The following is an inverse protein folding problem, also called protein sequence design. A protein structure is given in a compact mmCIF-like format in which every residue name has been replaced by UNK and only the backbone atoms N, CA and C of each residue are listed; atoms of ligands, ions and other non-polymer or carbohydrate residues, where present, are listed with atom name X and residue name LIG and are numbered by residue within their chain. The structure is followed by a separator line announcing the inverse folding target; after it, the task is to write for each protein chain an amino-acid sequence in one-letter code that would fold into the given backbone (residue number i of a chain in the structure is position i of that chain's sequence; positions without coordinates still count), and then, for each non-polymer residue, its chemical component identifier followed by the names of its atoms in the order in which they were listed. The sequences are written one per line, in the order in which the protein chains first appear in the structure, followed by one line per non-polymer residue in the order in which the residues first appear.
data_IF_147023898557
#
_entry.id   IF_147023898557
#
_cell.length_a   1.000
_cell.length_b   1.000
_cell.length_c   1.000
_cell.angle_alpha   90.00
_cell.angle_beta   90.00
_cell.angle_gamma   90.00
#
_symmetry.space_group_name_H-M   'P 1'
#
loop_
_entity.id
_entity.type
_entity.pdbx_description
1 polymer ?
#
# COMPACT_ATOMS: atom_id res chain seq x y z
N UNK A 1 -25.32 5.69 49.95
CA UNK A 1 -24.98 6.42 48.90
C UNK A 1 -23.98 6.80 48.10
N UNK A 2 -23.64 6.80 47.15
CA UNK A 2 -22.80 6.61 46.24
C UNK A 2 -21.98 5.50 45.51
N UNK A 3 -22.36 5.35 44.81
CA UNK A 3 -22.13 3.98 43.51
C UNK A 3 -22.84 4.52 42.55
N UNK A 4 -22.32 5.11 41.60
CA UNK A 4 -23.20 5.78 40.26
C UNK A 4 -21.82 6.87 39.59
N UNK A 5 -20.60 6.70 39.57
CA UNK A 5 -20.04 7.60 38.13
C UNK A 5 -18.51 6.72 37.50
N UNK A 6 -18.21 5.55 37.46
CA UNK A 6 -17.19 5.09 36.70
C UNK A 6 -17.99 4.27 35.14
N UNK A 7 -18.87 4.64 34.60
CA UNK A 7 -19.34 4.21 33.27
C UNK A 7 -19.38 5.12 32.12
N UNK A 8 -19.42 5.90 32.64
CA UNK A 8 -19.83 7.57 31.77
C UNK A 8 -18.11 7.97 31.38
N UNK A 9 -17.65 7.68 31.20
CA UNK A 9 -16.34 8.48 30.59
C UNK A 9 -15.73 7.49 29.61
N UNK A 10 -16.08 6.16 29.89
CA UNK A 10 -15.55 4.84 28.55
C UNK A 10 -16.51 5.05 27.19
N UNK A 11 -17.56 6.04 27.07
CA UNK A 11 -18.21 6.02 25.92
C UNK A 11 -18.36 7.52 25.29
N UNK A 12 -17.18 8.38 25.93
CA UNK A 12 -17.41 9.92 24.85
C UNK A 12 -16.18 9.85 24.08
N UNK A 13 -15.16 8.79 23.79
CA UNK A 13 -14.05 9.07 23.04
C UNK A 13 -14.06 8.36 21.32
N UNK A 14 -15.74 7.83 21.04
CA UNK A 14 -15.81 7.33 20.11
C UNK A 14 -16.50 8.34 18.92
N UNK A 15 -16.73 9.76 19.42
CA UNK A 15 -17.54 10.62 19.27
C UNK A 15 -17.11 12.10 18.45
N UNK A 16 -15.50 12.17 18.13
CA UNK A 16 -15.61 13.33 18.17
C UNK A 16 -14.05 13.19 16.55
N UNK A 17 -14.98 12.37 15.82
CA UNK A 17 -14.45 12.46 14.24
C UNK A 17 -15.06 13.59 13.82
N UNK A 18 -14.31 14.34 12.97
CA UNK A 18 -14.72 15.56 11.86
C UNK A 18 -15.75 14.98 11.19
N UNK A 19 -16.65 16.27 10.68
CA UNK A 19 -17.88 15.37 9.73
C UNK A 19 -16.65 15.17 8.30
N UNK A 20 -16.08 16.09 8.27
CA UNK A 20 -14.91 16.17 7.03
C UNK A 20 -13.79 14.95 7.19
N UNK A 21 -13.83 14.05 7.96
CA UNK A 21 -13.09 13.00 8.33
C UNK A 21 -13.50 11.78 7.97
N UNK A 22 -15.09 11.96 8.62
CA UNK A 22 -15.63 10.88 8.48
C UNK A 22 -16.20 10.67 6.75
N UNK A 23 -16.23 11.65 5.72
CA UNK A 23 -16.83 11.93 4.37
C UNK A 23 -15.69 11.46 3.78
N UNK A 24 -13.82 11.81 4.05
CA UNK A 24 -12.36 11.36 3.63
C UNK A 24 -12.98 9.97 3.64
N UNK A 25 -13.06 9.71 5.10
CA UNK A 25 -12.90 7.57 5.20
C UNK A 25 -14.08 6.90 4.29
N UNK A 26 -15.13 7.33 3.98
CA UNK A 26 -16.02 7.09 3.11
C UNK A 26 -15.85 6.99 2.10
N UNK A 27 -14.89 8.18 1.19
CA UNK A 27 -14.84 8.58 0.08
C UNK A 27 -13.40 7.48 -0.20
N UNK A 28 -12.91 7.42 0.80
CA UNK A 28 -11.42 6.46 0.55
C UNK A 28 -12.00 4.85 -0.12
N UNK A 29 -12.98 4.36 0.92
CA UNK A 29 -14.05 3.12 1.06
C UNK A 29 -14.48 3.01 -0.65
N UNK A 30 -15.55 4.09 -0.82
CA UNK A 30 -15.89 3.77 -2.14
C UNK A 30 -15.32 4.18 -3.54
N UNK A 31 -13.78 4.99 -3.41
CA UNK A 31 -13.24 4.91 -4.10
C UNK A 31 -11.93 3.76 -4.99
N UNK A 32 -11.99 3.21 -3.42
CA UNK A 32 -11.00 1.85 -3.55
C UNK A 32 -11.71 0.85 -4.26
N UNK A 33 -13.19 0.52 -3.88
CA UNK A 33 -14.12 -0.38 -3.97
C UNK A 33 -14.65 -0.38 -5.82
N UNK A 34 -14.90 1.05 -6.03
CA UNK A 34 -15.53 1.41 -7.52
C UNK A 34 -14.91 1.58 -8.18
N UNK A 35 -12.99 2.69 -8.14
CA UNK A 35 -12.85 3.59 -9.15
C UNK A 35 -13.49 4.71 -8.97
N UNK A 36 -12.43 5.55 -9.56
CA UNK A 36 -13.44 7.07 -9.53
C UNK A 36 -14.47 7.30 -10.51
N UNK A 37 -14.08 6.22 -12.29
CA UNK A 37 -15.35 6.80 -12.69
C UNK A 37 -16.98 6.24 -12.39
N UNK A 38 -16.69 4.90 -11.91
CA UNK A 38 -17.92 4.63 -11.18
C UNK A 38 -18.64 4.92 -9.86
N UNK A 39 -17.84 5.47 -9.03
CA UNK A 39 -18.37 6.74 -7.74
C UNK A 39 -19.23 7.76 -7.61
N UNK A 40 -20.35 8.06 -7.39
CA UNK A 40 -21.60 8.93 -7.22
C UNK A 40 -21.19 9.44 -5.95
N UNK A 41 -20.90 10.79 -6.21
CA UNK A 41 -20.95 11.57 -4.36
C UNK A 41 -21.99 11.23 -3.26
N UNK A 42 -23.46 10.38 -3.96
CA UNK A 42 -24.24 9.93 -3.17
C UNK A 42 -24.22 8.87 -2.29
N UNK A 43 -23.06 7.94 -3.64
CA UNK A 43 -22.72 6.67 -2.87
C UNK A 43 -21.82 7.11 -1.42
N UNK A 44 -20.88 7.84 -1.72
CA UNK A 44 -20.51 8.70 -0.19
C UNK A 44 -21.05 8.91 0.56
N UNK A 45 -21.98 9.77 0.07
CA UNK A 45 -22.59 10.60 1.52
C UNK A 45 -23.44 9.44 2.05
N UNK A 46 -23.86 8.64 1.37
CA UNK A 46 -24.40 7.27 2.45
C UNK A 46 -23.78 6.59 3.11
N UNK A 47 -22.59 6.05 2.34
CA UNK A 47 -21.44 5.26 3.05
C UNK A 47 -20.99 6.20 4.84
N UNK A 48 -21.02 7.65 4.25
CA UNK A 48 -20.52 8.42 5.68
C UNK A 48 -22.19 8.51 6.22
N UNK A 49 -22.75 7.97 5.89
CA UNK A 49 -24.30 8.34 7.33
C UNK A 49 -24.53 10.35 7.07
N UNK A 50 -24.31 10.79 6.14
CA UNK A 50 -24.65 12.14 5.72
C UNK A 50 -25.66 12.54 4.61
N UNK A 51 -26.76 13.71 4.70
CA UNK A 51 -26.97 14.06 3.56
C UNK A 51 -25.91 14.68 2.42
N UNK A 52 -26.52 14.79 1.36
CA UNK A 52 -25.58 15.23 0.15
C UNK A 52 -25.31 17.14 0.01
N UNK A 53 -26.22 17.49 0.59
CA UNK A 53 -25.83 18.58 0.50
C UNK A 53 -24.65 19.05 1.45
N UNK A 54 -24.61 18.18 2.77
CA UNK A 54 -23.50 18.49 3.93
C UNK A 54 -22.09 17.93 3.20
N UNK A 55 -22.23 16.69 2.11
CA UNK A 55 -21.01 16.49 1.45
C UNK A 55 -20.52 17.64 0.24
N UNK A 56 -21.44 18.25 -0.44
CA UNK A 56 -21.43 19.40 -0.95
C UNK A 56 -20.91 20.77 -0.43
N UNK A 57 -21.23 21.01 0.78
CA UNK A 57 -20.42 21.93 1.69
C UNK A 57 -18.88 21.71 2.15
N UNK A 58 -19.01 20.51 2.51
CA UNK A 58 -17.28 20.37 2.25
C UNK A 58 -16.34 20.36 1.27
N UNK A 59 -16.73 19.74 0.26
CA UNK A 59 -16.23 19.01 -0.68
C UNK A 59 -17.05 19.79 -2.11
N UNK A 60 -16.37 20.47 -2.87
CA UNK A 60 -17.23 21.26 -3.49
C UNK A 60 -17.51 20.43 -4.85
N UNK A 61 -16.61 19.40 -5.09
CA UNK A 61 -16.68 18.24 -6.07
C UNK A 61 -15.94 16.86 -5.88
N UNK A 62 -17.05 16.15 -6.48
CA UNK A 62 -15.85 15.02 -6.75
C UNK A 62 -14.74 14.29 -6.96
N UNK A 63 -14.01 15.19 -7.66
CA UNK A 63 -12.85 15.78 -8.52
C UNK A 63 -11.85 15.88 -7.37
N UNK A 64 -12.12 17.09 -6.31
CA UNK A 64 -11.24 17.50 -5.58
C UNK A 64 -11.35 17.12 -3.93
N UNK A 65 -12.17 16.03 -4.06
CA UNK A 65 -12.27 15.05 -3.17
C UNK A 65 -11.55 13.69 -3.57
N UNK A 66 -11.58 13.57 -4.72
CA UNK A 66 -10.56 12.33 -5.49
C UNK A 66 -9.35 12.34 -4.89
N UNK A 67 -8.94 13.57 -5.01
CA UNK A 67 -7.76 13.95 -5.29
C UNK A 67 -6.67 13.88 -3.73
N UNK A 68 -7.76 14.47 -2.79
CA UNK A 68 -7.44 15.07 -1.51
C UNK A 68 -6.80 12.93 -0.83
N UNK A 69 -7.96 12.33 -1.52
CA UNK A 69 -8.02 10.79 -0.52
C UNK A 69 -6.86 10.32 -1.57
N UNK A 70 -6.54 10.23 -2.67
CA UNK A 70 -5.63 9.88 -3.54
C UNK A 70 -4.18 10.07 -3.49
N UNK A 71 -3.62 11.53 -2.76
CA UNK A 71 -2.53 12.17 -2.27
C UNK A 71 -2.42 11.60 -0.50
N UNK A 72 -3.84 11.27 0.52
CA UNK A 72 -3.73 10.67 1.56
C UNK A 72 -3.23 9.19 1.56
N UNK A 73 -3.86 8.64 0.29
CA UNK A 73 -3.61 7.18 0.07
C UNK A 73 -1.96 6.90 -0.18
N UNK A 74 -1.67 7.45 -1.49
CA UNK A 74 -0.15 7.60 -2.24
C UNK A 74 0.55 8.17 -1.11
N UNK A 75 0.54 9.01 -0.20
CA UNK A 75 1.49 9.19 1.18
C UNK A 75 1.41 8.28 2.56
N UNK A 76 0.04 7.95 2.31
CA UNK A 76 0.36 6.70 3.65
C UNK A 76 0.90 5.52 2.75
N UNK A 77 1.28 5.07 1.64
CA UNK A 77 1.74 3.97 1.26
C UNK A 77 3.38 4.01 1.16
N UNK A 78 3.84 5.11 0.55
CA UNK A 78 4.63 5.64 0.36
C UNK A 78 5.98 5.47 1.88
N UNK A 79 5.25 6.62 2.80
CA UNK A 79 5.45 6.91 3.57
C UNK A 79 6.39 5.47 4.92
N UNK A 80 5.88 4.53 4.63
CA UNK A 80 6.23 3.27 5.55
C UNK A 80 7.53 2.81 4.71
N UNK A 81 7.54 2.59 3.78
CA UNK A 81 8.68 2.18 2.83
C UNK A 81 9.73 3.24 2.50
N UNK A 82 9.51 4.68 2.64
CA UNK A 82 10.38 5.44 3.16
C UNK A 82 11.66 5.71 4.03
N UNK A 83 11.12 5.37 5.02
CA UNK A 83 11.71 5.03 5.88
C UNK A 83 12.43 3.63 6.12
N UNK A 84 12.10 2.71 6.01
CA UNK A 84 12.57 1.07 5.78
C UNK A 84 13.96 1.47 4.85
N UNK A 85 13.89 2.28 3.65
CA UNK A 85 14.77 2.17 2.59
C UNK A 85 15.75 3.53 2.73
N UNK A 86 16.01 3.94 3.77
CA UNK A 86 17.17 5.35 4.56
C UNK A 86 17.27 4.83 5.85
N UNK A 87 16.71 3.54 6.25
CA UNK A 87 17.56 3.17 7.78
C UNK A 87 18.59 2.71 7.62
N UNK A 88 19.49 3.62 8.31
CA UNK A 88 21.37 3.31 7.69
C UNK A 88 21.83 2.35 8.87
N UNK A 89 21.21 1.97 9.73
CA UNK A 89 21.15 0.72 10.95
C UNK A 89 20.81 -1.00 10.32
N UNK A 90 20.18 -0.93 9.40
CA UNK A 90 19.44 -2.19 8.62
C UNK A 90 20.03 -2.80 7.33
N UNK A 91 20.70 -3.72 7.50
CA UNK A 91 21.28 -4.24 5.91
C UNK A 91 20.51 -4.38 4.43
N UNK A 92 20.93 -4.44 3.30
CA UNK A 92 19.98 -4.62 2.30
C UNK A 92 19.10 -5.78 2.42
N UNK A 93 19.83 -6.66 3.59
CA UNK A 93 18.68 -8.37 3.32
C UNK A 93 17.58 -7.68 4.00
N UNK A 94 18.03 -7.24 5.26
CA UNK A 94 16.45 -6.58 6.94
C UNK A 94 15.71 -5.25 5.74
N UNK A 95 16.26 -4.72 4.80
CA UNK A 95 15.62 -3.79 4.15
C UNK A 95 14.61 -4.32 3.10
N UNK A 96 14.97 -5.67 2.67
CA UNK A 96 13.91 -6.69 1.74
C UNK A 96 12.93 -7.13 2.23
N UNK A 97 13.48 -7.58 2.99
CA UNK A 97 12.71 -8.45 4.18
C UNK A 97 11.63 -7.28 5.16
N UNK A 98 12.04 -6.15 5.73
CA UNK A 98 11.06 -5.36 6.23
C UNK A 98 9.84 -4.85 5.26
N UNK A 99 10.75 -4.62 3.80
CA UNK A 99 9.59 -3.91 2.54
C UNK A 99 8.85 -4.84 2.19
N UNK A 100 9.21 -6.32 2.19
CA UNK A 100 7.63 -7.63 1.87
C UNK A 100 6.94 -7.16 2.94
N UNK A 101 7.12 -7.29 4.55
CA UNK A 101 6.53 -7.59 5.51
C UNK A 101 5.55 -6.48 5.04
N UNK A 102 6.13 -4.78 5.54
CA UNK A 102 4.90 -4.77 5.48
C UNK A 102 4.29 -3.94 4.37
N UNK A 103 4.31 -4.02 3.22
CA UNK A 103 3.06 -4.18 2.40
C UNK A 103 2.79 -5.57 2.09
N UNK A 104 3.14 -6.34 2.72
CA UNK A 104 1.86 -7.68 2.53
C UNK A 104 0.82 -7.20 3.77
N UNK A 105 1.29 -7.07 4.58
CA UNK A 105 0.00 -6.51 5.89
C UNK A 105 -0.73 -5.29 5.49
N UNK A 106 0.10 -4.17 4.86
CA UNK A 106 -0.71 -3.18 3.96
C UNK A 106 -1.99 -3.71 3.39
N UNK A 107 -1.48 -4.84 2.27
CA UNK A 107 -2.54 -5.30 1.27
C UNK A 107 -3.57 -6.02 1.93
N UNK A 108 -3.10 -7.35 2.96
CA UNK A 108 -4.34 -7.85 3.93
C UNK A 108 -5.11 -7.02 4.69
N UNK A 109 -4.56 -5.50 5.01
CA UNK A 109 -5.67 -4.38 5.76
C UNK A 109 -6.93 -4.28 4.10
N UNK A 110 -6.22 -3.56 3.41
CA UNK A 110 -6.74 -3.26 1.69
C UNK A 110 -6.09 -3.67 0.77
N UNK A 111 -6.81 -4.77 0.79
CA UNK A 111 -6.73 -5.90 -0.66
C UNK A 111 -7.00 -4.80 -1.86
N UNK A 112 -8.34 -3.79 -2.30
CA UNK A 112 -8.72 -3.07 -2.98
C UNK A 112 -7.30 -2.54 -3.72
N UNK A 113 -5.74 -1.97 -2.47
CA UNK A 113 -5.59 -0.74 -3.17
C UNK A 113 -4.39 -0.98 -4.24
N UNK A 114 -3.86 -2.32 -4.55
CA UNK A 114 -3.25 -2.57 -5.85
C UNK A 114 -4.28 -2.25 -6.93
N UNK A 115 -5.25 -2.89 -7.14
CA UNK A 115 -6.51 -2.73 -8.14
C UNK A 115 -6.39 -0.54 -8.65
N UNK A 116 -7.07 -0.33 -7.18
CA UNK A 116 -7.47 0.96 -7.34
C UNK A 116 -6.63 2.02 -7.94
N UNK A 117 -5.16 1.66 -7.29
CA UNK A 117 -3.60 2.47 -7.73
C UNK A 117 -3.65 1.94 -9.41
N UNK A 118 -3.28 1.13 -9.61
CA UNK A 118 -3.16 0.92 -10.89
C UNK A 118 -4.11 1.29 -12.23
N UNK A 119 -5.79 1.32 -11.85
CA UNK A 119 -6.80 1.78 -12.29
C UNK A 119 -6.38 3.15 -12.39
N UNK A 120 -6.19 3.73 -11.59
CA UNK A 120 -6.21 5.32 -11.77
C UNK A 120 -4.80 6.13 -12.04
N UNK A 121 -3.86 5.24 -11.94
CA UNK A 121 -2.58 5.78 -12.46
C UNK A 121 -2.39 5.36 -14.04
N UNK A 122 -2.70 4.40 -14.72
CA UNK A 122 -2.68 4.18 -15.90
C UNK A 122 -3.29 5.17 -17.10
N UNK A 123 -4.48 6.05 -16.44
CA UNK A 123 -4.97 7.25 -17.54
C UNK A 123 -3.92 8.11 -16.63
N UNK A 124 -3.31 8.51 -16.26
CA UNK A 124 -2.46 9.92 -15.57
C UNK A 124 -0.91 9.42 -14.97
N UNK A 125 -0.27 8.89 -15.30
CA UNK A 125 1.38 8.49 -14.52
C UNK A 125 2.11 9.37 -14.01
N UNK A 126 1.83 10.78 -15.10
CA UNK A 126 2.64 11.78 -14.18
C UNK A 126 2.04 11.61 -12.72
N UNK A 127 0.71 12.10 -12.41
CA UNK A 127 0.16 12.74 -11.26
C UNK A 127 1.19 11.26 -10.31
N UNK A 128 1.13 10.70 -10.55
CA UNK A 128 2.08 9.03 -9.41
C UNK A 128 3.27 9.33 -9.38
N UNK A 129 4.28 9.94 -10.70
CA UNK A 129 5.37 10.19 -10.19
C UNK A 129 5.25 11.24 -9.55
N UNK A 130 4.54 12.58 -9.48
CA UNK A 130 4.64 13.68 -8.71
C UNK A 130 4.21 13.31 -7.46
N UNK A 131 3.69 12.73 -6.91
CA UNK A 131 2.91 12.43 -5.64
C UNK A 131 3.78 10.92 -5.00
N UNK A 132 5.14 10.36 -5.46
CA UNK A 132 5.63 9.34 -5.40
C UNK A 132 7.43 9.55 -5.24
N UNK A 133 7.64 9.07 -4.07
CA UNK A 133 9.36 9.54 -3.74
C UNK A 133 10.20 8.70 -4.50
N UNK A 134 9.17 7.68 -5.44
CA UNK A 134 9.81 6.58 -5.96
C UNK A 134 11.38 6.71 -6.57
N UNK A 135 11.21 8.05 -7.84
CA UNK A 135 12.51 8.17 -8.09
C UNK A 135 13.83 8.63 -7.32
N UNK A 136 13.55 8.82 -6.27
CA UNK A 136 14.49 9.58 -5.13
C UNK A 136 14.38 8.39 -4.55
N UNK A 137 14.26 7.61 -4.47
CA UNK A 137 14.55 6.41 -3.45
C UNK A 137 15.31 5.33 -3.96
N UNK A 138 14.76 5.29 -6.08
CA UNK A 138 15.44 4.17 -6.56
C UNK A 138 16.91 4.66 -6.93
N UNK A 139 17.18 6.10 -5.98
CA UNK A 139 18.92 6.92 -6.77
C UNK A 139 19.58 7.02 -5.81
N UNK A 140 18.91 7.49 -4.75
CA UNK A 140 19.26 8.48 -3.67
C UNK A 140 19.31 7.60 -2.37
N UNK A 141 18.31 6.55 -2.13
CA UNK A 141 18.58 6.40 -0.58
C UNK A 141 19.27 4.79 -0.22
N UNK A 142 19.44 4.77 1.14
CA UNK A 142 20.84 4.03 1.81
C UNK A 142 20.46 2.38 1.01
N UNK A 143 19.54 2.27 0.67
CA UNK A 143 19.23 0.91 0.05
C UNK A 143 20.20 1.03 -1.55
N UNK A 144 19.56 1.76 -2.67
CA UNK A 144 20.32 2.14 -3.27
C UNK A 144 21.84 1.93 -2.72
N UNK A 145 22.37 2.84 -2.38
CA UNK A 145 23.69 2.92 -2.10
C UNK A 145 24.33 1.20 -1.90
N UNK A 146 23.74 0.56 -0.80
CA UNK A 146 24.14 -0.68 -0.26
C UNK A 146 23.98 -1.50 -1.37
N UNK A 147 23.22 -1.25 -2.26
CA UNK A 147 22.84 -2.17 -3.85
C UNK A 147 24.05 -1.90 -4.15
N UNK A 148 24.53 -0.81 -4.87
CA UNK A 148 25.60 -0.47 -5.79
C UNK A 148 26.79 -0.85 -4.82
N UNK A 149 27.27 -1.07 -3.69
CA UNK A 149 28.64 -1.75 -3.04
C UNK A 149 28.42 -2.68 -2.88
N UNK A 150 27.27 -3.74 -2.89
CA UNK A 150 26.61 -4.85 -3.32
C UNK A 150 27.30 -5.39 -4.39
N UNK A 151 27.00 -4.64 -5.53
CA UNK A 151 27.01 -4.95 -7.00
C UNK A 151 28.82 -5.11 -6.91
N UNK A 152 29.95 -4.09 -6.37
CA UNK A 152 31.19 -3.37 -6.84
C UNK A 152 31.58 -4.92 -6.43
N UNK A 153 31.02 -5.27 -5.02
CA UNK A 153 31.79 -6.41 -4.29
C UNK A 153 31.76 -7.37 -4.92
N UNK A 154 30.45 -7.37 -6.16
CA UNK A 154 30.69 -8.81 -6.62
C UNK A 154 29.77 -10.14 -5.74
N UNK A 155 28.65 -9.34 -4.87
CA UNK A 155 27.88 -9.70 -3.94
C UNK A 155 26.34 -10.00 -4.45
N UNK A 156 26.29 -8.88 -5.32
CA UNK A 156 25.12 -9.04 -5.96
C UNK A 156 25.84 -9.25 -8.04
N UNK A 157 25.08 -10.10 -8.48
CA UNK A 157 25.42 -10.24 -10.02
C UNK A 157 24.42 -9.56 -10.98
N UNK A 158 23.33 -9.44 -10.39
CA UNK A 158 22.42 -8.29 -11.23
C UNK A 158 22.72 -6.81 -10.81
N UNK A 159 23.35 -6.08 -11.82
CA UNK A 159 23.66 -5.12 -11.34
C UNK A 159 22.35 -3.60 -11.60
N UNK A 160 21.23 -4.05 -11.96
CA UNK A 160 20.33 -3.03 -12.05
C UNK A 160 19.74 -3.09 -11.16
N UNK A 161 19.31 -2.35 -10.54
CA UNK A 161 18.43 -2.20 -8.91
C UNK A 161 17.11 -2.65 -9.51
N UNK A 162 16.72 -1.64 -10.30
CA UNK A 162 15.30 -1.64 -10.83
C UNK A 162 14.97 -3.13 -11.29
N UNK A 163 15.44 -4.17 -11.97
CA UNK A 163 15.09 -5.62 -11.83
C UNK A 163 14.38 -6.24 -10.22
N UNK A 164 15.61 -6.24 -9.28
CA UNK A 164 14.94 -6.41 -8.22
C UNK A 164 13.89 -5.67 -7.46
N UNK A 165 13.16 -4.53 -7.65
CA UNK A 165 12.32 -3.99 -7.37
C UNK A 165 11.31 -4.48 -7.96
N UNK A 166 11.30 -4.51 -9.44
CA UNK A 166 9.77 -5.21 -10.24
C UNK A 166 9.80 -6.47 -9.73
N UNK A 167 11.15 -7.55 -9.18
CA UNK A 167 10.26 -8.45 -8.85
C UNK A 167 9.70 -8.70 -7.49
N UNK A 168 10.29 -7.89 -6.52
CA UNK A 168 9.45 -7.74 -5.18
C UNK A 168 8.20 -7.31 -5.54
N UNK A 169 7.88 -5.76 -5.96
CA UNK A 169 6.29 -5.82 -6.59
C UNK A 169 5.57 -6.46 -6.98
N UNK A 170 6.23 -7.45 -8.12
CA UNK A 170 5.54 -8.48 -8.87
C UNK A 170 5.35 -9.55 -8.02
N UNK A 171 6.27 -10.31 -7.00
CA UNK A 171 5.80 -10.80 -6.13
C UNK A 171 4.80 -10.85 -5.27
N UNK A 172 4.78 -9.80 -4.72
CA UNK A 172 4.07 -9.14 -3.78
C UNK A 172 2.86 -8.62 -3.94
N UNK A 173 2.62 -8.07 -4.95
CA UNK A 173 1.29 -7.24 -5.37
C UNK A 173 0.13 -8.01 -6.22
N UNK A 174 1.32 -8.77 -7.15
CA UNK A 174 0.41 -9.58 -8.02
C UNK A 174 -0.57 -10.80 -7.58
N UNK A 175 -0.25 -11.49 -6.10
CA UNK A 175 -1.43 -12.41 -5.41
C UNK A 175 -2.75 -11.41 -5.47
N UNK A 176 -2.37 -10.39 -4.88
CA UNK A 176 -3.69 -9.49 -4.39
C UNK A 176 -4.68 -8.65 -5.69
N UNK A 177 -3.74 -8.51 -6.53
CA UNK A 177 -4.75 -7.87 -7.91
C UNK A 177 -5.08 -9.31 -9.08
N UNK A 178 -4.85 -10.36 -8.18
CA UNK A 178 -5.13 -11.92 -9.44
C UNK A 178 -6.09 -12.73 -7.80
N UNK A 179 -6.31 -12.09 -7.02
CA UNK A 179 -7.39 -12.89 -6.03
C UNK A 179 -8.14 -13.39 -6.61
N UNK A 180 -9.15 -12.93 -7.58
CA UNK A 180 -10.51 -13.19 -7.79
C UNK A 180 -10.04 -14.26 -8.67
N UNK A 181 -9.32 -14.37 -9.75
CA UNK A 181 -9.22 -15.21 -10.60
C UNK A 181 -8.31 -16.94 -10.04
N UNK A 182 -7.48 -16.52 -8.97
CA UNK A 182 -7.24 -17.57 -8.12
C UNK A 182 -7.96 -18.57 -7.19
N UNK A 183 -9.23 -17.47 -6.92
CA UNK A 183 -10.09 -17.82 -5.85
C UNK A 183 -11.07 -18.52 -6.63
N UNK A 184 -11.59 -17.96 -7.94
CA UNK A 184 -12.52 -19.06 -8.70
C UNK A 184 -11.28 -20.23 -9.63
N UNK A 185 -10.05 -20.17 -9.60
CA UNK A 185 -9.87 -21.67 -10.27
C UNK A 185 -9.80 -22.49 -8.88
N UNK A 186 -9.06 -22.20 -7.48
CA UNK A 186 -8.67 -22.83 -6.75
C UNK A 186 -9.67 -23.16 -5.29
N UNK A 187 -10.86 -22.76 -5.63
CA UNK A 187 -11.22 -22.22 -4.68
C UNK A 187 -11.21 -22.58 -3.18
N UNK A 188 -10.30 -21.22 -2.96
CA UNK A 188 -9.37 -21.48 -1.81
C UNK A 188 -10.05 -20.60 -1.28
N UNK A 189 -10.32 -20.82 0.40
CA UNK A 189 -10.85 -20.06 0.60
C UNK A 189 -10.45 -18.95 1.51
N UNK A 190 -10.80 -17.85 2.06
CA UNK A 190 -10.52 -16.30 2.63
C UNK A 190 -9.44 -16.66 3.76
N UNK A 191 -9.44 -17.65 4.66
CA UNK A 191 -8.25 -17.82 5.97
C UNK A 191 -7.26 -18.70 5.40
N UNK A 192 -7.00 -19.51 4.14
CA UNK A 192 -6.06 -19.96 3.11
C UNK A 192 -5.54 -19.08 2.63
N UNK A 193 -6.38 -18.53 1.86
CA UNK A 193 -5.63 -17.14 1.22
C UNK A 193 -5.08 -16.24 2.03
N UNK A 194 -5.16 -15.61 3.36
CA UNK A 194 -4.15 -14.63 4.13
C UNK A 194 -3.13 -15.97 4.60
N UNK A 195 -3.43 -17.15 5.32
CA UNK A 195 -2.04 -17.80 5.20
C UNK A 195 -1.20 -17.96 4.40
N UNK A 196 -1.31 -18.15 3.52
CA UNK A 196 -0.99 -18.46 2.28
C UNK A 196 0.33 -17.11 2.12
N UNK A 197 -0.56 -15.95 1.86
CA UNK A 197 0.14 -14.55 2.07
C UNK A 197 1.12 -13.91 3.09
N UNK A 198 0.26 -14.50 4.17
CA UNK A 198 1.28 -14.68 5.19
C UNK A 198 2.66 -15.04 5.00
N UNK A 199 2.40 -16.31 4.69
CA UNK A 199 4.12 -17.16 4.56
C UNK A 199 4.70 -16.42 3.59
N UNK A 200 4.07 -15.35 2.93
CA UNK A 200 5.25 -14.76 1.69
C UNK A 200 5.98 -14.06 1.90
N UNK A 201 5.65 -13.39 3.63
CA UNK A 201 6.53 -12.69 3.92
C UNK A 201 8.07 -12.87 4.25
N UNK A 202 8.09 -14.31 4.44
CA UNK A 202 9.31 -14.80 4.54
C UNK A 202 9.56 -16.00 3.25
N UNK A 203 9.06 -15.77 2.54
CA UNK A 203 9.25 -16.54 0.63
C UNK A 203 9.89 -15.48 0.29
N UNK A 204 9.07 -15.03 0.04
CA UNK A 204 9.44 -13.59 -1.43
C UNK A 204 10.97 -13.15 -1.10
N UNK A 205 11.58 -12.59 0.59
CA UNK A 205 13.23 -12.45 0.33
C UNK A 205 14.00 -13.44 0.37
N UNK A 206 13.84 -14.79 0.65
CA UNK A 206 14.35 -15.89 0.52
C UNK A 206 14.55 -16.25 -0.79
N UNK A 207 13.46 -15.95 -1.77
CA UNK A 207 13.33 -15.79 -3.61
C UNK A 207 14.16 -14.88 -4.24
N UNK A 208 14.26 -13.81 -3.48
CA UNK A 208 15.08 -12.73 -4.08
C UNK A 208 16.37 -12.78 -3.60
N UNK A 209 16.73 -13.30 -2.39
CA UNK A 209 17.64 -13.54 -2.45
C UNK A 209 18.75 -14.56 -2.81
N UNK A 210 18.14 -15.26 -2.90
CA UNK A 210 18.58 -16.66 -4.25
C UNK A 210 18.83 -15.78 -5.50
N UNK A 211 17.59 -15.08 -6.22
CA UNK A 211 17.93 -14.82 -7.47
C UNK A 211 19.10 -13.38 -7.56
N UNK A 212 19.92 -12.68 -6.78
CA UNK A 212 20.76 -11.87 -6.55
C UNK A 212 21.86 -12.29 -6.30
N UNK A 213 21.90 -13.67 -5.97
CA UNK A 213 23.24 -14.01 -5.23
C UNK A 213 23.38 -15.33 -6.54
N UNK A 214 22.57 -15.72 -7.31
CA UNK A 214 23.30 -16.94 -8.01
C UNK A 214 24.56 -16.30 -9.13
N UNK A 215 25.22 -17.61 -9.06
CA UNK A 215 26.72 -17.49 -9.86
C UNK A 215 26.08 -17.02 -11.04
N UNK A 216 26.95 -16.20 -11.50
CA UNK A 216 27.04 -16.00 -13.50
C UNK A 216 27.20 -17.59 -13.85
N UNK A 217 25.70 -17.77 -14.21
CA UNK A 217 26.52 -19.28 -14.85
C UNK A 217 27.16 -19.16 -15.96
N UNK A 218 28.49 -19.51 -16.19
CA UNK A 218 29.65 -18.79 -17.64
C UNK A 218 28.95 -19.23 -18.96
N UNK A 219 29.47 -17.88 -19.45
CA UNK A 219 29.33 -18.15 -20.81
C UNK A 219 29.46 -19.39 -21.43
#
# INVERSE_FOLDING_TARGET
MYFCTRNQIAMSNTNNISAEERIKAAARKVFHQKGYAATRTRDIAEEAGINHAMLNYYFRSKEKLFQIVMTETMTQFFKGVGVILNDETTSLDEKIERVVANYIDLLLEEPELPTFILNEVRPNPQFFVEQSPIGEALTHSVLARQYAEAVAQGRITEPNLMHTVLNVIGLVIFPFVAKPMLSAITNLPEEQYKALMIQRKTLIPQWIKTILFLPKTGD
#
